data_IF_668036657862
#
_entry.id   IF_668036657862
#
_cell.length_a   1.000
_cell.length_b   1.000
_cell.length_c   1.000
_cell.angle_alpha   90.00
_cell.angle_beta   90.00
_cell.angle_gamma   90.00
#
_symmetry.space_group_name_H-M   'P 1'
#
loop_
_entity.id
_entity.type
_entity.pdbx_description
1 polymer ?
#
# COMPACT_ATOMS: atom_id res chain seq x y z
N UNK A 1 -11.42 51.14 18.41
CA UNK A 1 -12.86 50.75 19.54
C UNK A 1 -12.90 49.50 18.68
N UNK A 2 -13.53 48.72 20.13
CA UNK A 2 -14.24 46.97 19.80
C UNK A 2 -13.68 45.98 18.85
N UNK A 3 -13.64 45.05 19.17
CA UNK A 3 -13.68 44.02 20.67
C UNK A 3 -12.89 42.88 20.25
N UNK A 4 -12.43 42.29 21.90
CA UNK A 4 -11.28 40.87 21.44
C UNK A 4 -12.33 40.06 22.35
N UNK A 5 -13.28 39.24 21.58
CA UNK A 5 -13.81 38.22 22.19
C UNK A 5 -12.65 36.91 22.65
N UNK A 6 -11.95 36.83 24.23
CA UNK A 6 -11.14 35.82 24.61
C UNK A 6 -12.57 34.80 24.93
N UNK A 7 -12.20 33.47 24.21
CA UNK A 7 -13.04 32.50 24.79
C UNK A 7 -11.95 31.37 25.63
N UNK A 8 -11.66 31.71 26.54
CA UNK A 8 -11.06 30.67 27.23
C UNK A 8 -12.39 29.04 28.12
N UNK A 9 -11.88 28.18 27.98
CA UNK A 9 -11.98 26.98 28.40
C UNK A 9 -11.04 26.96 29.54
N UNK A 10 -11.67 26.73 30.51
CA UNK A 10 -11.28 25.94 31.93
C UNK A 10 -11.61 24.46 31.72
N UNK A 11 -10.09 23.53 31.94
CA UNK A 11 -10.22 22.39 32.21
C UNK A 11 -10.78 21.90 34.15
N UNK A 12 -11.65 20.72 33.90
CA UNK A 12 -12.12 20.67 35.18
C UNK A 12 -11.07 19.69 36.07
N UNK A 13 -10.61 19.55 37.15
CA UNK A 13 -9.57 18.37 38.00
C UNK A 13 -9.62 17.06 37.67
N UNK A 14 -8.49 16.53 37.78
CA UNK A 14 -8.75 15.10 37.39
C UNK A 14 -8.94 14.19 38.91
N UNK A 15 -9.43 13.15 39.00
CA UNK A 15 -9.92 12.48 40.11
C UNK A 15 -8.75 11.70 40.23
N UNK A 16 -7.84 11.35 41.36
CA UNK A 16 -6.99 10.96 42.07
C UNK A 16 -6.89 9.24 41.85
N UNK A 17 -6.15 8.35 41.46
CA UNK A 17 -6.02 6.93 41.31
C UNK A 17 -6.47 6.67 43.31
N UNK A 18 -6.55 5.49 43.53
CA UNK A 18 -6.61 4.34 44.43
C UNK A 18 -5.51 3.28 44.02
N UNK A 19 -4.51 3.85 45.19
CA UNK A 19 -3.46 2.85 45.41
C UNK A 19 -4.04 1.39 46.42
N UNK A 20 -3.98 -0.08 46.18
CA UNK A 20 -4.35 -1.08 46.98
C UNK A 20 -2.43 -2.00 46.02
N UNK A 21 -1.36 -1.71 47.58
CA UNK A 21 -0.32 -3.38 47.48
C UNK A 21 -1.29 -4.00 48.49
N UNK A 22 -1.05 -5.26 47.99
CA UNK A 22 -1.42 -5.99 48.79
C UNK A 22 -0.69 -7.53 47.92
N UNK A 23 -0.02 -8.38 48.65
CA UNK A 23 0.96 -9.20 48.34
C UNK A 23 0.57 -10.72 48.90
N UNK A 24 0.89 -11.75 47.93
CA UNK A 24 0.84 -13.29 48.40
C UNK A 24 -0.57 -14.26 48.29
N UNK A 25 -0.10 -15.23 48.19
CA UNK A 25 0.59 -16.16 47.01
C UNK A 25 -0.31 -17.54 46.45
N UNK A 26 0.42 -18.27 45.25
CA UNK A 26 0.52 -19.12 44.90
C UNK A 26 -0.80 -20.04 45.20
N UNK A 27 -1.33 -21.16 44.50
CA UNK A 27 -1.31 -22.79 44.29
C UNK A 27 -1.78 -23.21 43.27
N UNK A 28 -1.10 -24.35 43.09
CA UNK A 28 -1.10 -25.24 41.93
C UNK A 28 -2.18 -25.79 41.32
N UNK A 29 -1.89 -26.63 40.14
CA UNK A 29 -2.64 -27.58 39.65
C UNK A 29 -3.56 -28.47 39.55
N UNK A 30 -4.62 -28.61 39.15
CA UNK A 30 -4.82 -29.62 38.15
C UNK A 30 -5.38 -29.88 37.21
N UNK A 31 -4.88 -30.54 35.72
CA UNK A 31 -5.92 -31.09 34.52
C UNK A 31 -6.75 -31.82 34.73
N UNK A 32 -7.99 -32.14 33.89
CA UNK A 32 -8.24 -32.90 33.26
C UNK A 32 -9.08 -32.74 32.31
N UNK A 33 -9.36 -33.40 31.16
CA UNK A 33 -10.60 -33.64 30.72
C UNK A 33 -11.86 -33.27 30.18
N UNK A 34 -12.51 -32.73 28.88
CA UNK A 34 -13.45 -33.23 28.22
C UNK A 34 -14.74 -34.05 28.78
N UNK A 35 -15.92 -32.93 28.73
CA UNK A 35 -17.11 -33.61 28.15
C UNK A 35 -18.21 -32.52 27.47
N UNK A 36 -18.27 -32.02 26.81
CA UNK A 36 -19.98 -31.84 26.87
C UNK A 36 -20.38 -33.30 26.32
N UNK A 37 -22.31 -33.27 26.58
CA UNK A 37 -23.26 -33.15 25.79
C UNK A 37 -24.74 -32.52 26.58
N UNK A 38 -24.92 -31.03 25.62
CA UNK A 38 -26.08 -31.12 25.43
C UNK A 38 -27.78 -31.57 26.44
N UNK A 39 -28.20 -30.26 26.87
CA UNK A 39 -30.03 -30.58 26.64
C UNK A 39 -30.75 -30.19 27.93
N UNK A 40 -30.97 -28.56 27.92
CA UNK A 40 -32.38 -28.37 28.59
C UNK A 40 -32.43 -27.06 28.46
N UNK A 41 -33.80 -26.16 28.46
CA UNK A 41 -35.19 -26.13 28.04
C UNK A 41 -35.57 -25.08 28.06
N UNK A 42 -36.00 -24.16 27.25
CA UNK A 42 -37.12 -22.73 26.90
C UNK A 42 -38.23 -23.11 26.37
N UNK A 43 -39.04 -22.71 27.17
CA UNK A 43 -40.55 -22.75 27.32
C UNK A 43 -41.30 -22.33 25.77
N UNK A 44 -42.11 -22.98 25.63
CA UNK A 44 -43.43 -22.89 24.28
C UNK A 44 -44.43 -21.77 25.35
N UNK A 45 -44.42 -20.31 24.16
CA UNK A 45 -45.57 -19.58 24.11
C UNK A 45 -45.97 -19.35 23.21
N UNK A 46 -46.96 -19.82 22.89
CA UNK A 46 -48.51 -19.76 22.14
C UNK A 46 -49.19 -18.23 21.31
N UNK A 47 -48.80 -18.01 20.66
CA UNK A 47 -49.84 -16.89 19.73
C UNK A 47 -49.11 -16.52 18.55
N UNK A 48 -50.94 -16.56 17.93
CA UNK A 48 -51.20 -15.75 16.66
C UNK A 48 -50.50 -16.33 15.49
N UNK A 49 -51.02 -17.23 14.58
CA UNK A 49 -51.24 -17.62 13.31
C UNK A 49 -51.27 -15.91 12.63
N UNK A 50 -50.23 -15.80 11.85
CA UNK A 50 -49.69 -14.81 10.70
C UNK A 50 -49.36 -15.71 9.72
N UNK A 51 -50.13 -15.62 8.32
CA UNK A 51 -50.05 -16.52 7.20
C UNK A 51 -48.40 -15.56 6.50
N UNK A 52 -47.31 -16.66 6.74
CA UNK A 52 -46.12 -16.12 5.77
C UNK A 52 -46.08 -16.31 4.48
N UNK A 53 -46.20 -15.01 3.70
CA UNK A 53 -45.67 -14.81 2.39
C UNK A 53 -44.15 -15.65 2.29
N UNK A 54 -44.17 -16.60 2.03
CA UNK A 54 -42.91 -17.25 1.04
C UNK A 54 -42.40 -16.19 0.34
N UNK A 55 -41.34 -15.49 0.51
CA UNK A 55 -41.18 -14.42 -0.92
C UNK A 55 -39.68 -13.45 -0.43
N UNK A 56 -39.15 -14.22 0.70
CA UNK A 56 -37.56 -13.81 1.39
C UNK A 56 -36.49 -14.25 0.50
N UNK A 57 -36.27 -15.71 -0.01
CA UNK A 57 -35.26 -16.18 -0.65
C UNK A 57 -35.22 -15.96 -1.87
N UNK A 58 -35.49 -15.05 -3.18
CA UNK A 58 -35.29 -15.11 -3.99
C UNK A 58 -34.22 -13.56 -4.56
N UNK A 59 -34.04 -12.79 -3.48
CA UNK A 59 -34.21 -11.43 -3.19
C UNK A 59 -32.25 -11.40 -2.82
N UNK A 60 -31.99 -12.22 -1.51
CA UNK A 60 -30.97 -12.71 -1.30
C UNK A 60 -30.07 -13.71 -2.17
N UNK A 61 -30.73 -14.40 -3.00
CA UNK A 61 -29.89 -15.53 -3.94
C UNK A 61 -29.64 -14.64 -5.46
N UNK A 62 -30.50 -13.34 -5.87
CA UNK A 62 -30.25 -12.67 -6.78
C UNK A 62 -29.24 -11.78 -6.60
N UNK A 63 -29.11 -10.99 -4.98
CA UNK A 63 -27.83 -10.35 -4.66
C UNK A 63 -26.70 -10.92 -4.71
N UNK A 64 -26.80 -11.96 -4.43
CA UNK A 64 -25.08 -13.07 -3.83
C UNK A 64 -24.73 -13.01 -5.87
N UNK A 65 -25.76 -13.44 -6.42
CA UNK A 65 -25.22 -13.75 -7.29
C UNK A 65 -24.63 -12.43 -8.50
N UNK A 66 -25.47 -11.18 -8.06
CA UNK A 66 -24.86 -9.96 -8.59
C UNK A 66 -23.06 -9.48 -8.15
N UNK A 67 -23.44 -9.93 -6.90
CA UNK A 67 -22.02 -9.80 -6.40
C UNK A 67 -21.07 -10.72 -6.63
N UNK A 68 -21.60 -12.18 -6.84
CA UNK A 68 -20.29 -12.85 -7.66
C UNK A 68 -19.84 -12.68 -8.81
N UNK A 69 -20.80 -12.39 -9.81
CA UNK A 69 -20.47 -11.44 -11.07
C UNK A 69 -19.55 -10.57 -11.01
N UNK A 70 -20.13 -9.00 -10.13
CA UNK A 70 -19.09 -7.80 -10.52
C UNK A 70 -18.11 -8.31 -9.94
N UNK A 71 -17.92 -9.56 -9.00
CA UNK A 71 -16.34 -9.84 -8.41
C UNK A 71 -15.48 -10.22 -9.66
N UNK A 72 -16.06 -11.42 -10.28
CA UNK A 72 -15.44 -11.80 -11.59
C UNK A 72 -15.40 -10.93 -12.61
N UNK A 73 -15.77 -9.58 -12.83
CA UNK A 73 -15.65 -8.77 -13.68
C UNK A 73 -14.88 -7.61 -13.54
N UNK A 74 -14.74 -7.25 -11.89
CA UNK A 74 -13.60 -6.65 -11.71
C UNK A 74 -12.26 -7.69 -11.47
N UNK A 75 -12.37 -8.87 -11.57
CA UNK A 75 -10.72 -9.23 -10.88
C UNK A 75 -10.27 -9.37 -12.35
N UNK A 76 -11.07 -9.88 -13.81
CA UNK A 76 -10.67 -9.88 -15.15
C UNK A 76 -10.49 -8.58 -15.65
N UNK A 77 -11.04 -7.31 -15.24
CA UNK A 77 -10.77 -6.03 -15.44
C UNK A 77 -9.45 -5.64 -14.81
N UNK A 78 -8.81 -6.06 -13.85
CA UNK A 78 -7.68 -6.06 -12.74
C UNK A 78 -6.45 -6.52 -13.79
N UNK A 79 -6.78 -7.89 -14.29
CA UNK A 79 -6.00 -8.65 -15.02
C UNK A 79 -5.11 -8.12 -15.91
N UNK A 80 -6.38 -7.99 -17.06
CA UNK A 80 -6.19 -7.37 -18.15
C UNK A 80 -5.57 -5.61 -18.33
N UNK A 81 -5.61 -5.61 -17.14
CA UNK A 81 -4.92 -3.96 -17.10
C UNK A 81 -3.20 -4.18 -16.83
N UNK A 82 -3.23 -5.34 -16.27
CA UNK A 82 -1.87 -5.85 -15.82
C UNK A 82 -1.33 -6.99 -16.93
N UNK A 83 -1.86 -7.44 -17.77
CA UNK A 83 -0.95 -8.47 -18.61
C UNK A 83 -0.13 -7.78 -19.95
N UNK A 84 0.81 -9.05 -19.98
CA UNK A 84 1.36 -8.49 -21.39
C UNK A 84 3.10 -7.92 -20.50
N UNK A 85 4.17 -7.44 -21.62
CA UNK A 85 5.59 -7.27 -21.00
C UNK A 85 5.72 -5.69 -20.34
N UNK A 86 6.68 -5.26 -19.17
CA UNK A 86 6.39 -4.25 -18.63
C UNK A 86 8.20 -3.97 -18.84
N UNK A 87 8.65 -3.19 -18.91
CA UNK A 87 10.19 -2.59 -19.25
C UNK A 87 10.60 -1.28 -17.47
N UNK A 88 11.17 -2.09 -16.91
CA UNK A 88 11.35 -0.98 -16.11
C UNK A 88 12.41 -0.73 -15.13
N UNK A 89 12.47 0.32 -14.25
CA UNK A 89 13.82 0.31 -13.26
C UNK A 89 12.86 0.46 -11.95
N UNK A 90 13.63 -0.18 -10.93
CA UNK A 90 13.50 -0.77 -9.91
C UNK A 90 14.40 0.62 -9.20
N UNK A 91 13.34 1.14 -7.63
CA UNK A 91 14.47 2.22 -7.24
C UNK A 91 14.43 1.75 -6.18
N UNK A 92 15.06 1.87 -5.10
CA UNK A 92 15.01 1.72 -3.43
C UNK A 92 15.56 3.20 -2.88
N UNK A 93 14.95 3.95 -1.96
CA UNK A 93 14.74 5.27 -1.10
C UNK A 93 14.94 4.33 0.35
N UNK A 94 15.68 5.20 1.15
CA UNK A 94 15.42 5.60 2.53
C UNK A 94 14.46 6.32 2.92
N UNK A 95 14.28 6.24 4.08
CA UNK A 95 13.11 7.03 4.70
C UNK A 95 13.15 8.40 4.36
N UNK A 96 14.14 8.92 4.05
CA UNK A 96 14.75 10.44 4.02
C UNK A 96 14.40 10.52 2.31
N UNK A 97 13.92 10.00 1.36
CA UNK A 97 14.21 9.86 0.10
C UNK A 97 15.41 10.24 -0.68
N UNK A 98 16.22 9.74 -0.20
CA UNK A 98 17.66 9.41 -0.98
C UNK A 98 17.64 7.78 -1.45
N UNK A 99 17.89 7.93 -2.69
CA UNK A 99 17.90 6.27 -3.53
C UNK A 99 19.29 5.92 -3.30
N UNK A 100 19.01 4.89 -2.84
CA UNK A 100 19.99 3.75 -2.42
C UNK A 100 20.78 2.68 -4.14
N UNK A 101 19.56 2.24 -4.31
CA UNK A 101 20.14 1.57 -5.71
C UNK A 101 18.92 2.00 -6.19
N UNK A 102 19.43 1.72 -7.87
CA UNK A 102 18.55 1.32 -9.08
C UNK A 102 18.95 0.16 -10.24
N UNK A 103 18.00 -0.55 -10.21
CA UNK A 103 18.02 -2.02 -10.78
C UNK A 103 17.05 -2.00 -11.92
N UNK A 104 17.46 -2.55 -12.78
CA UNK A 104 16.90 -2.47 -14.49
C UNK A 104 15.96 -3.93 -14.16
N UNK A 105 14.74 -4.06 -14.40
CA UNK A 105 13.94 -4.91 -14.44
C UNK A 105 13.04 -5.06 -15.75
N UNK A 106 12.20 -6.42 -15.98
CA UNK A 106 11.59 -6.62 -16.80
C UNK A 106 10.38 -7.40 -16.15
N UNK A 107 9.19 -7.44 -16.31
CA UNK A 107 7.96 -7.73 -16.16
C UNK A 107 7.30 -8.89 -16.95
N UNK A 108 6.79 -9.95 -17.11
CA UNK A 108 5.91 -10.77 -18.23
C UNK A 108 4.64 -11.06 -17.43
N UNK A 109 3.66 -10.77 -17.81
CA UNK A 109 2.21 -10.81 -17.23
C UNK A 109 1.80 -11.70 -18.00
N UNK A 110 0.64 -13.25 -17.71
CA UNK A 110 0.01 -13.29 -18.53
C UNK A 110 -1.09 -14.00 -17.70
N UNK A 111 -2.05 -14.42 -18.26
CA UNK A 111 -3.05 -15.14 -17.35
C UNK A 111 -3.35 -16.52 -17.92
N UNK A 112 -4.08 -17.27 -16.86
CA UNK A 112 -4.50 -18.76 -17.36
C UNK A 112 -5.99 -19.07 -17.16
N UNK A 113 -6.42 -19.77 -16.87
CA UNK A 113 -7.70 -20.29 -16.91
C UNK A 113 -8.84 -19.55 -17.36
N UNK A 114 -10.35 -19.79 -16.86
CA UNK A 114 -11.35 -19.45 -17.00
C UNK A 114 -12.14 -18.82 -16.05
N UNK A 115 -13.15 -17.75 -15.95
CA UNK A 115 -13.59 -17.26 -14.98
C UNK A 115 -13.19 -16.80 -13.64
N UNK A 116 -14.03 -17.61 -12.99
CA UNK A 116 -13.52 -17.95 -11.67
C UNK A 116 -11.98 -18.53 -11.12
N UNK A 117 -11.78 -19.35 -11.78
CA UNK A 117 -10.64 -20.13 -12.07
C UNK A 117 -9.46 -18.71 -12.46
N UNK A 118 -9.47 -17.93 -13.25
CA UNK A 118 -8.85 -17.18 -13.32
C UNK A 118 -7.81 -16.94 -12.66
N UNK A 119 -6.31 -16.96 -13.31
CA UNK A 119 -5.33 -16.29 -12.89
C UNK A 119 -4.42 -15.72 -12.94
N UNK A 120 -3.86 -14.52 -12.53
CA UNK A 120 -2.51 -13.63 -13.41
C UNK A 120 -1.42 -14.48 -12.50
N UNK A 121 -0.64 -14.78 -13.66
CA UNK A 121 1.06 -15.31 -13.36
C UNK A 121 1.98 -13.90 -13.73
N UNK A 122 3.03 -14.03 -12.95
CA UNK A 122 3.45 -12.92 -12.88
C UNK A 122 5.46 -13.21 -12.76
N UNK A 123 5.93 -13.10 -13.81
CA UNK A 123 7.53 -13.47 -14.21
C UNK A 123 8.13 -11.95 -13.80
N UNK A 124 9.04 -11.77 -12.89
CA UNK A 124 10.08 -10.42 -12.64
C UNK A 124 11.62 -11.29 -13.14
N UNK A 125 12.61 -10.53 -13.95
CA UNK A 125 13.50 -10.71 -14.53
C UNK A 125 14.30 -9.72 -13.91
N UNK A 126 15.43 -9.91 -13.05
CA UNK A 126 16.25 -8.71 -12.91
C UNK A 126 17.52 -8.40 -13.30
N UNK A 127 17.99 -7.61 -13.88
CA UNK A 127 18.92 -7.36 -14.41
C UNK A 127 20.40 -7.92 -13.46
N UNK A 128 21.33 -8.30 -13.78
CA UNK A 128 22.49 -9.03 -12.74
C UNK A 128 23.22 -7.64 -12.75
N UNK A 129 24.27 -7.56 -11.98
CA UNK A 129 25.46 -6.81 -12.16
C UNK A 129 26.41 -7.84 -13.25
N UNK A 130 27.84 -7.06 -13.53
CA UNK A 130 28.77 -7.34 -14.68
C UNK A 130 29.40 -8.28 -13.42
N UNK A 131 29.86 -9.91 -14.01
CA UNK A 131 30.41 -11.19 -12.77
C UNK A 131 31.86 -10.60 -12.39
N UNK A 132 32.84 -10.39 -11.10
CA UNK A 132 33.95 -9.85 -10.98
C UNK A 132 34.78 -10.76 -11.51
N UNK A 133 34.44 -12.03 -12.18
CA UNK A 133 35.11 -13.47 -12.91
C UNK A 133 34.90 -13.07 -14.30
N UNK A 134 34.50 -11.85 -14.76
CA UNK A 134 34.51 -12.11 -16.23
C UNK A 134 36.02 -11.63 -17.14
N UNK A 135 35.72 -12.70 -18.07
CA UNK A 135 37.27 -12.67 -19.09
C UNK A 135 36.74 -11.56 -20.11
N UNK A 136 37.92 -10.73 -20.47
CA UNK A 136 37.87 -9.42 -21.13
C UNK A 136 38.11 -10.13 -22.46
N UNK A 137 36.56 -9.69 -23.65
CA UNK A 137 36.68 -10.89 -24.75
C UNK A 137 35.68 -11.77 -25.26
N UNK A 138 34.31 -12.26 -24.46
CA UNK A 138 33.40 -12.65 -24.88
C UNK A 138 32.42 -11.37 -24.75
N UNK A 139 31.23 -11.51 -25.84
CA UNK A 139 29.93 -10.52 -25.51
C UNK A 139 29.23 -11.29 -24.47
N UNK A 140 29.34 -10.30 -23.38
CA UNK A 140 28.48 -10.72 -22.42
C UNK A 140 27.19 -10.80 -22.53
N UNK A 141 26.37 -11.64 -22.92
CA UNK A 141 25.01 -11.78 -22.86
C UNK A 141 24.49 -11.41 -21.66
N UNK A 142 23.35 -10.33 -21.42
CA UNK A 142 23.20 -9.19 -20.27
C UNK A 142 22.45 -10.89 -18.66
N UNK A 143 23.03 -10.81 -17.86
CA UNK A 143 22.22 -11.94 -17.40
C UNK A 143 21.11 -11.37 -16.61
N UNK A 144 19.95 -12.59 -16.36
CA UNK A 144 19.02 -11.95 -15.92
C UNK A 144 18.51 -12.45 -15.42
N UNK A 145 18.26 -12.55 -13.71
CA UNK A 145 18.12 -13.73 -12.35
C UNK A 145 16.04 -13.54 -12.99
N UNK A 146 15.60 -14.92 -12.65
CA UNK A 146 14.16 -15.35 -12.66
C UNK A 146 14.04 -15.29 -11.79
N UNK A 147 12.54 -14.10 -11.13
CA UNK A 147 11.57 -14.28 -9.80
C UNK A 147 9.96 -14.33 -10.71
N UNK A 148 9.72 -16.04 -9.70
CA UNK A 148 8.12 -16.06 -10.33
C UNK A 148 7.94 -15.69 -9.01
N UNK A 149 6.48 -14.60 -9.72
CA UNK A 149 6.22 -13.89 -8.29
C UNK A 149 4.65 -14.44 -8.26
N UNK A 150 4.13 -14.81 -6.42
CA UNK A 150 2.80 -15.49 -5.97
C UNK A 150 1.97 -15.56 -7.35
N UNK A 151 1.21 -16.32 -7.52
CA UNK A 151 -0.15 -16.61 -8.41
C UNK A 151 -1.08 -15.55 -7.64
N UNK A 152 -1.58 -14.87 -8.20
CA UNK A 152 -2.86 -13.70 -8.01
C UNK A 152 -3.82 -14.19 -8.63
N UNK A 153 -5.06 -14.57 -8.00
CA UNK A 153 -6.40 -15.32 -8.60
C UNK A 153 -7.56 -14.62 -6.77
N UNK A 154 -8.74 -14.84 -7.58
CA UNK A 154 -9.76 -14.68 -6.57
C UNK A 154 -9.63 -14.98 -5.11
N UNK A 155 -9.30 -16.51 -4.72
CA UNK A 155 -9.10 -16.34 -3.11
C UNK A 155 -7.64 -15.53 -3.00
N UNK A 156 -6.99 -15.60 -3.75
CA UNK A 156 -5.53 -14.44 -3.11
C UNK A 156 -5.38 -12.78 -2.34
N UNK A 157 -6.52 -12.03 -3.96
CA UNK A 157 -6.78 -11.04 -4.07
C UNK A 157 -7.83 -10.04 -3.04
N UNK A 158 -8.71 -11.14 -2.52
CA UNK A 158 -9.32 -11.13 -1.54
C UNK A 158 -9.03 -11.18 -0.70
N UNK A 159 -8.49 -12.49 0.28
CA UNK A 159 -8.18 -12.94 1.17
C UNK A 159 -6.78 -12.49 1.91
N UNK A 160 -6.17 -12.32 1.10
CA UNK A 160 -4.46 -11.70 1.51
C UNK A 160 -4.26 -10.62 0.60
N UNK A 161 -4.62 -10.36 -0.26
CA UNK A 161 -3.87 -8.75 -0.87
C UNK A 161 -5.05 -7.55 -0.53
N UNK A 162 -6.15 -8.13 -0.16
CA UNK A 162 -7.38 -7.07 0.39
C UNK A 162 -7.40 -5.57 -0.70
N UNK A 163 -7.39 -6.36 -1.94
CA UNK A 163 -7.40 -5.34 -2.98
C UNK A 163 -8.61 -3.92 -2.91
N UNK A 164 -7.78 -3.15 -2.92
CA UNK A 164 -8.21 -1.99 -3.48
C UNK A 164 -8.20 -1.72 -5.16
N UNK A 165 -9.37 -1.67 -5.82
CA UNK A 165 -9.28 -1.75 -7.15
C UNK A 165 -9.91 -0.90 -8.30
N UNK A 166 -9.41 0.04 -9.17
CA UNK A 166 -10.13 1.22 -9.67
C UNK A 166 -10.32 1.11 -11.17
N UNK A 167 -11.48 0.18 -11.63
CA UNK A 167 -11.58 -0.18 -12.99
C UNK A 167 -11.23 1.03 -14.23
N UNK A 168 -11.92 2.54 -13.75
CA UNK A 168 -12.05 3.33 -14.62
C UNK A 168 -10.83 4.39 -14.51
N UNK A 169 -10.48 4.48 -13.15
CA UNK A 169 -9.16 5.12 -13.04
C UNK A 169 -8.05 4.58 -13.43
N UNK A 170 -7.77 3.50 -13.44
CA UNK A 170 -6.73 2.47 -13.74
C UNK A 170 -5.56 2.88 -12.28
N UNK A 171 -5.95 2.18 -11.03
CA UNK A 171 -5.66 2.09 -9.88
C UNK A 171 -5.47 1.13 -9.00
N UNK A 172 -5.14 0.59 -8.44
CA UNK A 172 -5.13 -0.36 -7.57
C UNK A 172 -4.25 -0.36 -6.24
N UNK A 173 -4.37 -0.59 -5.28
CA UNK A 173 -3.75 -0.99 -3.92
C UNK A 173 -3.71 -2.24 -3.34
N UNK A 174 -2.51 -3.25 -3.26
CA UNK A 174 -2.39 -4.82 -2.59
C UNK A 174 -1.84 -4.76 -1.23
N UNK A 175 -1.89 -5.79 -0.55
CA UNK A 175 -1.15 -5.80 0.18
C UNK A 175 -0.49 -7.41 0.10
N UNK A 176 0.99 -7.27 0.52
CA UNK A 176 2.21 -8.29 0.79
C UNK A 176 1.95 -8.78 1.72
N UNK A 177 2.49 -10.14 2.44
CA UNK A 177 2.66 -10.61 3.48
C UNK A 177 3.72 -10.59 4.04
N UNK A 178 4.77 -10.48 2.96
CA UNK A 178 6.48 -10.39 2.92
C UNK A 178 7.48 -9.72 2.16
N UNK A 179 8.26 -8.98 2.36
CA UNK A 179 9.07 -8.37 1.30
C UNK A 179 9.66 -9.29 0.76
N UNK A 180 9.61 -10.54 0.71
CA UNK A 180 11.05 -11.48 0.09
C UNK A 180 10.90 -11.59 -1.53
N UNK A 181 10.09 -10.73 -2.23
CA UNK A 181 9.83 -10.39 -3.64
C UNK A 181 10.91 -9.01 -4.28
N UNK A 182 10.82 -8.34 -3.38
CA UNK A 182 11.46 -7.15 -3.31
C UNK A 182 12.78 -7.21 -2.77
N UNK A 183 13.21 -8.03 -1.49
CA UNK A 183 15.07 -8.77 -1.05
C UNK A 183 15.50 -9.12 -2.68
N UNK A 184 14.65 -10.56 -3.16
CA UNK A 184 15.34 -10.83 -4.44
C UNK A 184 15.70 -9.85 -5.17
N UNK A 185 14.94 -8.76 -5.22
CA UNK A 185 15.38 -7.72 -6.44
C UNK A 185 16.85 -7.15 -6.04
N UNK A 186 16.78 -6.71 -4.63
CA UNK A 186 17.54 -5.99 -4.43
C UNK A 186 19.39 -6.99 -4.45
N UNK A 187 18.96 -8.72 -4.01
CA UNK A 187 19.99 -9.41 -3.73
C UNK A 187 20.93 -9.22 -5.35
N UNK A 188 19.88 -9.97 -6.11
CA UNK A 188 19.99 -10.40 -7.67
C UNK A 188 20.71 -9.11 -8.66
N UNK A 189 20.06 -7.62 -8.36
CA UNK A 189 20.06 -6.87 -9.03
C UNK A 189 21.46 -6.07 -8.56
N UNK A 190 21.80 -5.73 -6.91
CA UNK A 190 23.13 -5.97 -6.50
C UNK A 190 24.74 -6.01 -6.39
N UNK A 191 24.45 -7.28 -5.64
CA UNK A 191 25.21 -8.77 -5.45
C UNK A 191 24.86 -9.49 -6.98
N UNK A 192 24.39 -9.97 -7.20
CA UNK A 192 24.17 -11.19 -8.60
C UNK A 192 24.67 -12.36 -8.33
N UNK A 193 25.94 -12.64 -8.67
CA UNK A 193 26.83 -13.98 -8.53
C UNK A 193 27.15 -14.16 -7.04
N UNK A 194 27.83 -12.74 -6.50
CA UNK A 194 28.48 -12.29 -6.19
C UNK A 194 27.84 -12.25 -4.40
N UNK A 195 26.42 -13.00 -4.53
CA UNK A 195 25.31 -12.98 -3.26
C UNK A 195 25.98 -13.79 -2.49
N UNK A 196 26.84 -13.90 -1.26
CA UNK A 196 27.42 -15.24 -0.09
C UNK A 196 26.14 -15.58 0.53
N UNK A 197 24.74 -14.89 -0.03
CA UNK A 197 23.72 -15.42 1.50
C UNK A 197 23.80 -14.77 2.91
N UNK A 198 24.87 -14.04 3.04
CA UNK A 198 24.43 -13.27 4.27
C UNK A 198 23.10 -12.22 4.52
N UNK A 199 22.55 -12.42 5.85
CA UNK A 199 21.63 -12.21 6.34
C UNK A 199 21.68 -10.32 5.99
N UNK A 200 23.05 -9.85 6.21
CA UNK A 200 22.91 -8.38 6.02
C UNK A 200 24.37 -8.13 5.42
N UNK A 201 24.34 -8.37 4.24
CA UNK A 201 25.61 -8.26 2.94
C UNK A 201 26.37 -6.51 3.16
N UNK A 202 27.14 -6.34 3.49
CA UNK A 202 27.87 -4.96 3.32
C UNK A 202 27.01 -3.86 2.38
N UNK A 203 26.95 -2.74 2.42
CA UNK A 203 26.55 -1.74 1.77
C UNK A 203 25.35 -1.74 1.03
N UNK A 204 24.47 -2.97 1.38
CA UNK A 204 23.07 -2.85 1.28
C UNK A 204 22.24 -3.03 2.11
N UNK A 205 20.95 -2.47 2.00
CA UNK A 205 20.39 -2.60 2.95
C UNK A 205 19.03 -3.43 2.69
N UNK A 206 18.75 -4.27 3.18
CA UNK A 206 17.50 -5.53 2.47
C UNK A 206 16.40 -5.16 3.69
N UNK A 207 15.57 -5.40 3.32
CA UNK A 207 14.03 -5.46 3.97
C UNK A 207 14.28 -6.57 4.88
N UNK A 208 13.21 -6.04 6.22
CA UNK A 208 13.10 -6.90 7.41
C UNK A 208 12.06 -8.40 6.89
N UNK A 209 13.07 -9.06 7.98
CA UNK A 209 12.40 -10.60 7.24
C UNK A 209 10.74 -10.93 7.12
N UNK A 210 10.53 -10.12 8.74
CA UNK A 210 9.23 -10.07 8.94
C UNK A 210 8.19 -8.66 9.13
N UNK A 211 8.46 -7.86 8.29
CA UNK A 211 7.80 -6.67 7.54
C UNK A 211 6.55 -6.48 8.57
N UNK A 212 6.13 -5.32 9.44
CA UNK A 212 4.54 -5.37 9.83
C UNK A 212 3.60 -4.91 8.65
N UNK A 213 4.04 -4.27 7.86
CA UNK A 213 3.23 -3.57 6.57
C UNK A 213 4.07 -3.85 5.54
N UNK A 214 3.81 -4.46 4.16
CA UNK A 214 4.27 -4.62 2.92
C UNK A 214 2.99 -3.86 2.10
N UNK A 215 2.76 -2.61 1.76
CA UNK A 215 2.03 -2.00 0.60
C UNK A 215 2.21 -1.68 -0.33
N UNK A 216 1.50 -1.88 -1.30
CA UNK A 216 1.67 -1.44 -2.78
C UNK A 216 0.48 -0.47 -3.46
N UNK A 217 1.00 0.38 -3.76
CA UNK A 217 -0.32 1.42 -4.44
C UNK A 217 0.40 1.36 -5.75
N UNK A 218 -0.16 1.18 -7.30
CA UNK A 218 -0.46 1.30 -8.11
C UNK A 218 -0.98 2.57 -8.82
N UNK A 219 -0.52 3.64 -9.73
CA UNK A 219 -1.26 4.71 -10.17
C UNK A 219 -0.30 4.16 -11.71
N UNK A 220 -1.57 4.25 -12.80
CA UNK A 220 -1.04 4.23 -14.67
C UNK A 220 -0.83 6.03 -14.76
N UNK A 221 -0.24 5.87 -15.80
CA UNK A 221 -0.20 7.65 -15.97
C UNK A 221 -1.50 7.42 -17.02
N UNK A 222 -2.04 8.76 -17.44
CA UNK A 222 -2.95 9.23 -17.71
C UNK A 222 -2.54 9.74 -19.33
N UNK A 223 -1.27 9.68 -19.72
CA UNK A 223 -0.99 10.59 -21.27
C UNK A 223 -0.12 9.20 -21.95
N UNK A 224 0.72 8.36 -20.95
CA UNK A 224 1.22 7.18 -21.60
C UNK A 224 1.21 5.79 -20.93
N UNK A 225 1.63 4.65 -21.65
CA UNK A 225 0.87 3.05 -21.15
C UNK A 225 2.01 2.60 -20.34
N UNK A 226 2.38 3.38 -19.00
CA UNK A 226 2.92 3.62 -18.15
C UNK A 226 2.72 3.90 -16.71
N UNK A 227 3.15 3.04 -15.95
CA UNK A 227 2.44 3.09 -14.40
C UNK A 227 3.95 3.24 -13.12
N UNK A 228 3.68 3.59 -12.58
CA UNK A 228 4.14 3.78 -10.79
C UNK A 228 3.89 3.00 -9.82
N UNK A 229 4.76 2.01 -9.90
CA UNK A 229 3.99 1.08 -8.33
C UNK A 229 4.87 1.19 -7.09
N UNK A 230 4.32 1.79 -6.42
CA UNK A 230 4.98 2.29 -4.80
C UNK A 230 5.25 1.55 -3.89
N UNK A 231 5.80 0.92 -3.22
CA UNK A 231 5.84 -0.31 -1.94
C UNK A 231 5.89 0.78 -0.73
N UNK A 232 5.72 0.73 0.09
CA UNK A 232 5.48 0.88 1.73
C UNK A 232 6.09 -0.25 2.57
N UNK A 233 7.55 -0.10 3.07
CA UNK A 233 7.81 -1.36 3.75
C UNK A 233 7.84 -1.08 5.33
N UNK A 234 7.39 -0.93 6.37
CA UNK A 234 7.44 -0.68 7.75
C UNK A 234 8.05 -2.42 8.29
N UNK A 235 8.58 -1.43 9.42
CA UNK A 235 9.57 -2.76 10.04
C UNK A 235 8.78 -3.03 11.15
N UNK A 236 9.09 -4.58 11.74
CA UNK A 236 8.38 -4.75 12.82
C UNK A 236 7.94 -3.94 14.13
N UNK A 237 8.65 -3.02 14.01
CA UNK A 237 7.86 -1.66 15.54
C UNK A 237 7.09 -1.02 14.62
N UNK A 238 6.86 -0.74 13.32
CA UNK A 238 5.97 -0.07 13.12
C UNK A 238 6.47 1.53 12.37
N UNK A 239 7.93 1.48 12.13
CA UNK A 239 8.58 2.70 11.45
C UNK A 239 8.76 2.31 10.22
N UNK A 240 8.64 3.22 9.30
CA UNK A 240 9.14 2.92 7.93
C UNK A 240 10.51 2.75 7.83
N UNK A 241 10.95 1.88 6.80
CA UNK A 241 12.13 1.20 6.14
C UNK A 241 12.98 1.55 5.75
N UNK A 242 11.94 1.37 4.27
CA UNK A 242 12.49 1.69 3.22
C UNK A 242 11.14 2.16 2.26
N UNK A 243 11.51 2.90 1.44
CA UNK A 243 10.68 3.11 0.05
C UNK A 243 10.78 2.85 -1.16
N UNK A 244 9.83 1.73 -1.94
CA UNK A 244 10.58 1.14 -3.14
C UNK A 244 9.44 1.58 -4.00
N UNK A 245 9.96 1.78 -5.34
CA UNK A 245 9.17 2.22 -6.86
C UNK A 245 9.30 1.48 -8.10
N UNK A 246 8.62 0.82 -8.52
CA UNK A 246 8.89 0.23 -9.94
C UNK A 246 8.37 1.27 -10.85
N UNK A 247 9.08 1.66 -11.90
CA UNK A 247 8.51 2.85 -12.73
C UNK A 247 8.33 1.57 -13.98
N UNK A 248 7.91 1.48 -14.95
CA UNK A 248 7.20 0.15 -16.00
C UNK A 248 6.62 1.23 -17.48
N UNK A 249 7.07 0.42 -18.16
CA UNK A 249 6.26 1.46 -18.99
C UNK A 249 6.07 -0.02 -20.33
N UNK A 250 4.52 -0.29 -21.17
CA UNK A 250 4.12 -1.72 -20.95
C UNK A 250 5.05 -1.24 -22.98
N UNK A 251 5.68 -2.54 -23.51
CA UNK A 251 5.75 -2.54 -24.71
C UNK A 251 7.03 -3.66 -25.28
N UNK A 252 7.23 -4.09 -26.48
CA UNK A 252 8.06 -4.73 -26.83
C UNK A 252 9.29 -3.64 -27.84
N UNK A 253 9.45 -2.56 -28.00
CA UNK A 253 9.83 -1.69 -28.41
C UNK A 253 11.53 -1.29 -27.91
N UNK A 254 12.60 -1.15 -28.54
CA UNK A 254 13.40 -0.71 -28.17
C UNK A 254 13.33 1.08 -27.08
N UNK A 255 12.88 0.33 -25.97
CA UNK A 255 12.13 1.96 -24.99
C UNK A 255 13.51 1.33 -23.91
N UNK A 256 14.22 2.82 -23.63
CA UNK A 256 14.96 2.79 -22.90
C UNK A 256 14.55 2.46 -21.10
N UNK A 257 15.34 1.72 -20.10
CA UNK A 257 14.07 1.78 -18.82
C UNK A 257 13.51 3.01 -18.22
N UNK A 258 12.64 3.59 -18.40
CA UNK A 258 11.93 4.70 -17.92
C UNK A 258 13.10 5.05 -16.47
N UNK A 259 13.60 5.91 -16.21
CA UNK A 259 14.36 7.32 -15.24
C UNK A 259 13.40 7.76 -14.90
N UNK A 260 13.84 7.90 -13.36
CA UNK A 260 13.46 9.17 -12.91
C UNK A 260 14.45 10.17 -13.07
N UNK A 261 13.88 11.45 -13.43
CA UNK A 261 15.20 12.54 -13.71
C UNK A 261 15.69 12.77 -12.30
N UNK A 262 16.94 12.88 -12.40
CA UNK A 262 17.29 13.88 -11.48
C UNK A 262 18.64 15.04 -11.76
N UNK A 263 17.70 15.34 -13.00
CA UNK A 263 18.11 16.58 -13.46
C UNK A 263 17.77 18.03 -12.62
N UNK A 264 16.90 17.95 -12.00
CA UNK A 264 16.20 18.96 -10.73
C UNK A 264 17.47 18.75 -9.51
N UNK A 265 18.70 18.57 -9.75
CA UNK A 265 19.61 18.96 -8.95
C UNK A 265 19.58 20.34 -8.35
N UNK A 266 19.25 20.47 -6.94
CA UNK A 266 18.87 21.46 -6.29
C UNK A 266 17.56 22.09 -5.77
N UNK A 267 16.85 21.48 -6.69
CA UNK A 267 15.11 22.51 -6.28
C UNK A 267 14.85 21.77 -5.53
N UNK A 268 13.84 22.65 -4.36
CA UNK A 268 13.24 21.94 -3.43
C UNK A 268 11.98 21.31 -3.83
N UNK A 269 12.04 19.74 -3.72
CA UNK A 269 10.91 19.18 -4.28
C UNK A 269 9.78 19.14 -3.90
N UNK A 270 9.46 19.85 -2.51
CA UNK A 270 8.12 20.35 -2.16
C UNK A 270 7.58 21.02 -2.98
N UNK A 271 8.30 22.28 -3.82
CA UNK A 271 7.64 23.54 -4.29
C UNK A 271 6.42 22.42 -5.57
N UNK A 272 6.64 22.10 -6.60
CA UNK A 272 5.42 21.27 -7.47
C UNK A 272 4.60 21.10 -6.58
N UNK A 273 4.34 20.87 -5.20
CA UNK A 273 3.01 20.08 -4.17
C UNK A 273 2.34 21.40 -3.85
N UNK A 274 2.72 22.94 -3.49
CA UNK A 274 3.05 23.66 -2.60
C UNK A 274 1.47 24.16 -3.31
N UNK A 275 0.96 25.23 -2.79
CA UNK A 275 -0.66 25.66 -3.41
C UNK A 275 -2.00 24.96 -3.08
N UNK A 276 -2.73 25.44 -4.30
CA UNK A 276 -4.18 24.65 -3.96
C UNK A 276 -4.43 24.05 -5.15
N UNK A 277 -5.39 22.74 -4.56
CA UNK A 277 -5.78 21.55 -5.82
C UNK A 277 -7.08 21.57 -5.53
N UNK A 278 -7.69 21.07 -6.53
CA UNK A 278 -8.95 21.16 -6.63
C UNK A 278 -9.11 19.56 -7.14
N UNK A 279 -10.23 18.33 -7.14
CA UNK A 279 -9.93 17.76 -7.85
C UNK A 279 -11.60 17.16 -7.24
N UNK A 280 -11.56 15.58 -8.08
CA UNK A 280 -12.69 14.82 -7.78
C UNK A 280 -11.71 13.14 -6.79
N UNK A 281 -12.62 12.80 -5.83
CA UNK A 281 -11.94 11.51 -5.05
C UNK A 281 -13.17 10.52 -5.29
N UNK A 282 -12.72 9.27 -4.93
CA UNK A 282 -13.67 8.17 -5.23
C UNK A 282 -13.00 7.09 -3.83
N UNK A 283 -13.65 6.57 -2.88
CA UNK A 283 -13.36 5.65 -2.04
C UNK A 283 -13.82 4.44 -2.27
N UNK A 284 -13.03 3.38 -2.39
CA UNK A 284 -13.51 1.97 -2.58
C UNK A 284 -13.61 1.37 -1.32
N UNK A 285 -14.20 0.54 -0.49
CA UNK A 285 -14.17 -0.54 0.12
C UNK A 285 -13.01 -1.54 -0.43
N UNK A 286 -12.52 -2.49 0.58
CA UNK A 286 -10.97 -3.24 0.27
C UNK A 286 -11.53 -4.85 0.16
N UNK A 287 -11.29 -5.41 -0.94
CA UNK A 287 -11.90 -6.55 -1.68
C UNK A 287 -12.01 -6.49 -2.92
N UNK A 288 -12.12 -7.19 -3.72
CA UNK A 288 -12.43 -7.82 -4.88
C UNK A 288 -13.68 -6.97 -5.73
N UNK A 289 -14.76 -7.21 -4.56
CA UNK A 289 -16.13 -6.56 -5.02
C UNK A 289 -16.18 -5.29 -5.14
N UNK A 290 -15.15 -3.89 -4.42
CA UNK A 290 -14.52 -3.01 -4.60
C UNK A 290 -15.94 -2.51 -4.27
N UNK A 291 -16.85 -2.28 -3.39
CA UNK A 291 -18.01 -1.61 -3.50
C UNK A 291 -17.56 0.50 -3.47
N UNK A 292 -18.42 0.99 -4.10
CA UNK A 292 -17.84 2.38 -3.82
C UNK A 292 -18.67 3.07 -2.54
N UNK A 293 -17.60 3.42 -1.63
CA UNK A 293 -18.17 3.96 -0.14
C UNK A 293 -18.39 5.53 -0.13
N UNK A 294 -17.83 6.06 -0.76
CA UNK A 294 -18.00 7.80 -0.92
C UNK A 294 -17.13 8.30 -2.45
N UNK A 295 -18.20 9.54 -2.97
CA UNK A 295 -17.03 10.22 -4.01
C UNK A 295 -17.50 11.26 -3.61
N UNK A 296 -16.37 12.64 -3.53
CA UNK A 296 -16.64 13.85 -2.94
C UNK A 296 -15.39 14.51 -3.92
N UNK A 297 -16.47 16.26 -4.63
CA UNK A 297 -15.67 17.18 -4.72
C UNK A 297 -14.10 17.75 -3.99
N UNK A 298 -13.32 17.93 -4.09
CA UNK A 298 -11.75 18.00 -2.85
C UNK A 298 -10.88 19.08 -3.32
N UNK A 299 -10.97 20.25 -2.09
CA UNK A 299 -9.77 21.21 -2.17
C UNK A 299 -9.15 21.21 -1.29
N UNK A 300 -7.67 20.47 -1.59
CA UNK A 300 -6.15 20.41 -0.47
C UNK A 300 -5.20 21.69 -1.22
N UNK A 301 -5.22 22.12 0.13
CA UNK A 301 -4.27 23.13 0.33
C UNK A 301 -2.67 22.86 0.98
N UNK A 302 -1.49 23.01 0.42
CA UNK A 302 -0.24 22.68 0.92
C UNK A 302 0.70 24.23 1.09
N UNK A 303 0.80 24.88 2.02
CA UNK A 303 1.48 26.19 2.01
C UNK A 303 2.81 25.85 3.04
N UNK A 304 3.60 26.42 2.56
CA UNK A 304 5.13 26.54 3.87
C UNK A 304 4.45 28.09 4.14
N UNK A 305 4.61 28.43 5.56
CA UNK A 305 4.74 29.37 6.12
C UNK A 305 6.26 30.54 6.06
N UNK A 306 5.88 31.62 6.53
CA UNK A 306 6.77 32.73 6.17
C UNK A 306 8.21 32.68 6.48
N UNK A 307 8.62 31.47 7.67
CA UNK A 307 9.75 31.05 8.10
C UNK A 307 10.58 29.62 7.76
N UNK A 308 9.59 29.32 6.30
CA UNK A 308 9.78 27.90 5.57
C UNK A 308 9.84 27.08 6.49
N UNK A 309 9.02 27.10 7.69
CA UNK A 309 8.85 25.81 8.59
C UNK A 309 7.31 25.23 8.18
N UNK A 310 7.54 24.53 7.18
CA UNK A 310 6.83 22.94 7.41
C UNK A 310 8.03 22.42 8.20
N UNK A 311 7.98 21.35 9.27
CA UNK A 311 9.48 20.85 9.59
C UNK A 311 9.80 19.75 8.33
N UNK A 312 10.58 20.44 7.50
CA UNK A 312 11.27 20.06 6.29
C UNK A 312 12.45 19.45 6.79
N UNK A 313 12.92 18.56 7.42
CA UNK A 313 14.53 17.81 7.47
C UNK A 313 14.62 16.92 5.97
N UNK A 314 15.60 17.23 5.17
CA UNK A 314 15.64 17.68 3.97
C UNK A 314 14.33 17.23 2.92
N UNK A 315 14.23 15.67 2.52
CA UNK A 315 12.98 15.54 1.56
C UNK A 315 11.99 14.74 2.19
N UNK A 316 11.98 14.91 3.63
CA UNK A 316 10.84 14.62 4.63
C UNK A 316 10.10 16.30 4.86
N UNK A 317 8.76 15.53 5.03
CA UNK A 317 8.00 16.84 5.98
C UNK A 317 7.38 16.05 6.44
N UNK A 318 7.22 16.52 7.90
CA UNK A 318 7.00 15.90 9.23
C UNK A 318 5.20 17.02 10.13
N UNK A 319 4.39 16.35 9.47
CA UNK A 319 3.36 17.08 9.99
C UNK A 319 2.85 16.61 11.66
N UNK A 320 2.42 17.60 12.40
CA UNK A 320 1.75 17.71 14.02
C UNK A 320 0.67 16.98 13.34
N UNK A 321 0.85 15.76 14.34
CA UNK A 321 -0.23 14.51 14.56
C UNK A 321 0.51 13.33 14.07
N UNK A 322 2.05 13.62 13.65
CA UNK A 322 2.96 12.06 13.50
C UNK A 322 2.62 11.46 12.38
N UNK A 323 2.12 12.34 11.23
CA UNK A 323 2.38 11.75 9.89
C UNK A 323 3.33 12.20 9.24
N UNK A 324 4.10 11.48 8.07
CA UNK A 324 5.35 12.00 7.49
C UNK A 324 4.93 11.84 6.00
N UNK A 325 5.76 12.48 4.97
CA UNK A 325 5.85 12.86 3.54
C UNK A 325 6.92 12.76 3.38
N UNK A 326 7.56 12.04 2.48
CA UNK A 326 8.74 11.73 1.90
C UNK A 326 8.88 11.87 0.44
N UNK A 327 9.24 13.11 -0.05
CA UNK A 327 9.67 13.95 -1.21
C UNK A 327 10.56 13.20 -2.48
N UNK A 328 10.26 12.26 -3.09
CA UNK A 328 10.47 11.48 -3.73
C UNK A 328 11.17 12.28 -5.38
N UNK A 329 12.41 11.89 -6.33
CA UNK A 329 12.08 12.44 -7.95
C UNK A 329 10.99 12.17 -8.78
N UNK A 330 11.18 12.66 -9.55
CA UNK A 330 10.17 12.05 -10.77
C UNK A 330 8.58 12.64 -10.40
N UNK A 331 8.38 13.31 -9.75
CA UNK A 331 6.92 14.08 -9.27
C UNK A 331 5.99 13.19 -8.41
N UNK A 332 6.85 12.44 -7.28
CA UNK A 332 6.25 11.16 -6.30
C UNK A 332 6.19 11.74 -5.25
N UNK A 333 5.47 11.58 -4.37
CA UNK A 333 6.10 11.40 -2.74
C UNK A 333 5.25 10.17 -2.21
N UNK A 334 5.96 9.85 -1.29
CA UNK A 334 5.24 8.48 -0.26
C UNK A 334 5.00 8.90 1.22
N UNK A 335 3.63 9.15 1.62
CA UNK A 335 3.32 9.56 3.14
C UNK A 335 3.00 8.58 3.88
N UNK A 336 3.42 8.56 5.08
CA UNK A 336 3.10 7.30 6.10
C UNK A 336 2.83 8.13 7.80
N UNK A 337 2.37 7.27 8.59
CA UNK A 337 2.22 7.71 9.99
C UNK A 337 3.92 8.00 10.25
N UNK A 338 4.25 8.16 11.28
CA UNK A 338 6.07 8.71 11.56
C UNK A 338 6.67 6.89 12.10
N UNK A 339 5.30 6.69 13.01
CA UNK A 339 4.77 5.38 14.20
C UNK A 339 3.43 4.70 13.97
N UNK A 340 3.37 3.26 12.98
CA UNK A 340 2.40 2.36 13.15
C UNK A 340 2.01 2.30 14.56
N UNK A 341 3.02 1.35 15.19
CA UNK A 341 2.57 0.74 16.29
C UNK A 341 2.05 1.55 17.07
N UNK A 342 2.45 3.04 17.41
CA UNK A 342 1.80 4.05 18.41
C UNK A 342 0.19 4.00 17.86
N UNK A 343 0.23 4.34 16.41
CA UNK A 343 -1.51 4.24 16.31
C UNK A 343 -2.00 3.23 16.33
N UNK A 344 -1.52 1.95 16.40
CA UNK A 344 -2.76 0.83 17.01
C UNK A 344 -2.63 0.76 18.54
N UNK A 345 -1.82 1.25 19.02
CA UNK A 345 -1.52 1.33 20.70
C UNK A 345 -2.62 2.38 21.01
N UNK A 346 -3.00 3.67 20.22
CA UNK A 346 -3.73 4.24 20.34
C UNK A 346 -5.35 3.86 20.29
N UNK A 347 -5.42 2.57 19.28
CA UNK A 347 -6.71 2.49 18.80
C UNK A 347 -7.40 3.65 17.76
N UNK A 348 -5.97 3.96 16.83
CA UNK A 348 -6.52 5.08 15.92
C UNK A 348 -6.40 4.40 14.39
N UNK A 349 -7.58 4.51 13.38
CA UNK A 349 -7.04 4.33 12.17
C UNK A 349 -6.00 4.92 11.54
N UNK A 350 -5.37 4.46 10.18
CA UNK A 350 -4.33 5.14 9.63
C UNK A 350 -4.15 4.95 8.28
N UNK A 351 -3.35 5.68 7.20
CA UNK A 351 -3.11 5.40 5.97
C UNK A 351 -1.89 5.86 5.75
N UNK A 352 -1.62 4.69 4.44
CA UNK A 352 -0.71 4.88 3.49
C UNK A 352 -1.11 5.79 2.47
N UNK A 353 0.06 6.57 1.70
CA UNK A 353 -0.56 7.48 0.49
C UNK A 353 0.44 7.20 -0.51
N UNK A 354 0.77 7.14 -1.76
CA UNK A 354 1.45 7.68 -3.03
C UNK A 354 0.65 8.81 -3.41
N UNK A 355 1.51 9.68 -4.07
CA UNK A 355 1.16 10.89 -5.27
C UNK A 355 2.28 10.56 -6.40
N UNK A 356 1.62 11.06 -7.05
CA UNK A 356 2.14 10.92 -8.68
C UNK A 356 1.46 11.93 -9.59
N UNK A 357 2.65 13.37 -9.60
CA UNK A 357 2.48 14.28 -10.14
C UNK A 357 3.34 14.32 -11.70
N UNK A 358 2.29 13.79 -12.69
CA UNK A 358 2.69 13.43 -14.11
C UNK A 358 2.91 14.27 -14.97
N UNK A 359 2.35 15.88 -14.99
CA UNK A 359 2.26 17.28 -15.82
C UNK A 359 2.02 17.97 -14.83
N UNK A 360 3.17 18.89 -14.87
CA UNK A 360 3.04 20.50 -13.94
C UNK A 360 1.33 20.60 -13.98
N UNK A 361 1.29 20.81 -12.65
CA UNK A 361 -0.37 20.92 -12.45
C UNK A 361 -1.38 20.01 -12.28
N UNK A 362 -0.96 19.29 -12.79
CA UNK A 362 -2.35 17.46 -12.72
C UNK A 362 -0.95 16.46 -12.12
N UNK A 363 -2.40 15.78 -10.89
CA UNK A 363 -1.66 15.02 -9.70
C UNK A 363 -2.69 13.56 -10.17
N UNK A 364 -2.06 12.90 -9.60
CA UNK A 364 -3.12 11.80 -8.85
C UNK A 364 -2.38 11.32 -7.46
N UNK A 365 -3.51 10.87 -6.46
CA UNK A 365 -3.02 10.18 -5.14
C UNK A 365 -3.81 9.00 -5.24
N UNK A 366 -3.45 7.67 -4.72
CA UNK A 366 -3.95 6.96 -3.85
C UNK A 366 -3.35 6.58 -2.51
N UNK A 367 -4.27 6.83 -2.01
CA UNK A 367 -4.83 6.59 -0.03
C UNK A 367 -4.98 5.88 0.09
N UNK A 368 -4.23 4.37 1.26
CA UNK A 368 -4.94 3.25 1.31
C UNK A 368 -4.88 3.51 2.93
N UNK A 369 -6.17 2.93 3.67
CA UNK A 369 -6.56 3.09 5.04
C UNK A 369 -7.05 2.30 5.71
N UNK A 370 -5.96 2.03 6.79
CA UNK A 370 -6.14 0.88 7.76
C UNK A 370 -6.82 1.15 8.81
N UNK A 371 -7.32 0.06 9.64
CA UNK A 371 -8.60 0.26 10.82
C UNK A 371 -7.51 0.29 12.19
N UNK A 372 -7.82 -0.23 13.21
CA UNK A 372 -7.30 0.06 14.28
C UNK A 372 -6.09 -1.12 14.29
N UNK A 373 -6.70 -2.46 13.89
CA UNK A 373 -5.63 -3.77 13.98
C UNK A 373 -5.07 -3.61 12.35
N UNK A 374 -4.67 -2.49 12.02
CA UNK A 374 -3.79 -2.74 10.79
C UNK A 374 -4.74 -3.26 9.59
N UNK A 375 -5.72 -3.28 9.49
CA UNK A 375 -6.38 -4.35 8.28
C UNK A 375 -6.55 -3.00 7.04
N UNK A 376 -6.58 -3.58 5.93
CA UNK A 376 -6.78 -2.19 5.39
C UNK A 376 -7.79 -2.29 4.60
N UNK A 377 -8.92 -1.70 5.10
CA UNK A 377 -10.43 -0.95 4.67
C UNK A 377 -10.87 -0.82 3.69
N UNK A 378 -10.28 -0.10 3.25
CA UNK A 378 -10.33 0.96 1.63
C UNK A 378 -9.24 1.65 0.81
N UNK A 379 -9.73 1.96 -0.18
CA UNK A 379 -8.55 2.70 -1.03
C UNK A 379 -9.67 4.16 -1.30
N UNK A 380 -8.65 4.86 -1.13
CA UNK A 380 -9.16 6.19 -2.27
C UNK A 380 -8.64 6.51 -2.88
N UNK A 381 -9.28 6.91 -4.80
CA UNK A 381 -8.20 7.41 -5.75
C UNK A 381 -8.18 9.03 -5.80
N UNK A 382 -7.93 9.92 -5.81
CA UNK A 382 -7.83 11.43 -5.98
C UNK A 382 -7.50 11.66 -7.53
N UNK A 383 -7.75 12.46 -8.62
CA UNK A 383 -7.28 13.11 -9.34
C UNK A 383 -7.39 14.98 -9.26
N UNK A 384 -6.60 15.07 -9.51
CA UNK A 384 -6.74 17.03 -8.72
C UNK A 384 -5.80 17.59 -10.09
N UNK A 385 -5.92 18.86 -9.78
CA UNK A 385 -5.62 19.99 -10.75
C UNK A 385 -5.29 21.01 -10.03
N UNK A 386 -4.06 21.83 -10.08
CA UNK A 386 -3.61 22.84 -9.50
C UNK A 386 -4.53 23.90 -9.81
N UNK A 387 -4.48 24.72 -8.88
CA UNK A 387 -5.59 26.14 -8.92
C UNK A 387 -4.49 27.09 -9.41
#
# INVERSE_FOLDING_TARGET
>A
MASICHYSFSLPPIPKSPNSNTTRPFSTCLSLSNLNPFLSSIHTFRSSKTRANDSLSSTTLQQQEEEESMSIENLLSFFDLNLGKWKGSFFQFDAYGNLLQKVSTKLAVSSYGEDELTSLIQTLYIKQPPSSTSISGYDDELEWAEYKIKETNMFTVDKYQQIGFFPKERAFALRYQTAGMLETVLRQGVLGEDDTGEESPKNLKLPSRRPSIVCENCLYSLEKDMRARAFHIIDPKGIIEMLLVFLEERGDGVLFPPSLDNTMGNSNRILPYLGKWKGHSITKRSGVYGATIAEADIVASLEMNDKGQLIQSDNVVIFDGGYQMTLLPGGMYMGCPCDVAKNVAESKSFHLEFCWLEAPGKRQRLVRTYDIEGLAVSSTYYSEIKL
#
